data_IF_765545142391
#
_entry.id   IF_765545142391
#
_cell.length_a   1.000
_cell.length_b   1.000
_cell.length_c   1.000
_cell.angle_alpha   90.00
_cell.angle_beta   90.00
_cell.angle_gamma   90.00
#
_symmetry.space_group_name_H-M   'P 1'
#
loop_
_entity.id
_entity.type
_entity.pdbx_description
1 polymer ?
#
# COMPACT_ATOMS: atom_id res chain seq x y z
N UNK A 1 4.40 -30.55 -2.95
CA UNK A 1 5.61 -29.36 -3.75
C UNK A 1 5.29 -28.38 -4.01
N UNK A 2 6.24 -27.70 -3.59
CA UNK A 2 6.44 -26.17 -3.80
C UNK A 2 7.25 -25.33 -5.04
N UNK A 3 6.62 -24.57 -5.56
CA UNK A 3 7.71 -23.28 -6.14
C UNK A 3 7.72 -21.89 -5.57
N UNK A 4 8.98 -21.67 -5.48
CA UNK A 4 9.11 -20.43 -5.21
C UNK A 4 9.86 -19.10 -6.10
N UNK A 5 9.20 -17.95 -5.89
CA UNK A 5 9.74 -17.19 -7.06
C UNK A 5 11.38 -16.25 -6.19
N UNK A 6 12.45 -15.88 -7.00
CA UNK A 6 13.27 -15.36 -6.55
C UNK A 6 12.39 -14.13 -5.77
N UNK A 7 13.28 -13.56 -4.54
CA UNK A 7 12.90 -12.07 -4.15
C UNK A 7 12.00 -11.30 -5.05
N UNK A 8 11.28 -10.47 -4.86
CA UNK A 8 10.50 -9.41 -5.64
C UNK A 8 11.16 -8.28 -5.18
N UNK A 9 12.42 -7.67 -5.59
CA UNK A 9 13.04 -6.73 -5.11
C UNK A 9 12.67 -5.25 -5.61
N UNK A 10 12.02 -5.41 -6.95
CA UNK A 10 11.36 -3.89 -7.61
C UNK A 10 10.09 -4.07 -7.20
N UNK A 11 9.28 -4.32 -6.31
CA UNK A 11 7.82 -3.89 -5.85
C UNK A 11 8.23 -2.73 -4.77
N UNK A 12 6.86 -2.01 -4.74
CA UNK A 12 6.84 -0.61 -3.88
C UNK A 12 6.33 -1.56 -2.59
N UNK A 13 6.28 -1.11 -1.20
CA UNK A 13 5.92 -1.43 -0.11
C UNK A 13 4.48 -1.13 -0.32
N UNK A 14 3.95 -2.83 -0.16
CA UNK A 14 2.46 -2.73 -0.17
C UNK A 14 1.99 -3.01 -1.01
N UNK A 15 2.42 -4.11 -1.93
CA UNK A 15 1.77 -3.94 -3.31
C UNK A 15 1.01 -5.00 -3.41
N UNK A 16 0.14 -4.83 -4.37
CA UNK A 16 -0.63 -5.99 -5.07
C UNK A 16 -0.04 -6.61 -5.95
N UNK A 17 -0.20 -8.03 -6.31
CA UNK A 17 1.03 -8.98 -6.64
C UNK A 17 -0.70 -10.02 -7.54
N UNK A 18 -0.62 -9.57 -8.48
CA UNK A 18 -1.36 -10.84 -9.30
C UNK A 18 -0.38 -11.59 -9.82
N UNK A 19 -0.61 -13.19 -9.63
CA UNK A 19 -0.54 -14.36 -10.28
C UNK A 19 -1.23 -15.08 -11.05
N UNK A 20 -0.98 -15.02 -12.37
CA UNK A 20 -1.20 -15.85 -13.46
C UNK A 20 -0.67 -16.76 -13.60
N UNK A 21 -1.05 -17.90 -13.58
CA UNK A 21 -0.39 -19.44 -14.14
C UNK A 21 -1.36 -20.51 -14.65
N UNK A 22 -0.98 -21.76 -15.77
CA UNK A 22 -1.78 -22.00 -16.33
C UNK A 22 -1.79 -23.53 -15.40
N UNK A 23 -2.59 -24.38 -14.88
CA UNK A 23 -2.59 -25.93 -14.29
C UNK A 23 -3.84 -26.43 -14.72
N UNK A 24 -3.03 -27.50 -14.05
CA UNK A 24 -4.05 -29.21 -14.67
C UNK A 24 -3.94 -29.86 -13.48
N UNK A 25 -5.09 -30.68 -12.85
CA UNK A 25 -4.94 -31.38 -11.96
C UNK A 25 -4.30 -32.58 -12.71
N UNK A 26 -3.54 -32.98 -11.83
CA UNK A 26 -2.67 -34.43 -12.38
C UNK A 26 -3.71 -35.71 -12.16
N UNK A 27 -3.66 -36.92 -13.28
CA UNK A 27 -4.51 -37.63 -13.68
C UNK A 27 -3.24 -38.55 -14.49
N UNK A 28 -3.18 -40.07 -14.02
CA UNK A 28 -2.51 -41.01 -14.45
C UNK A 28 -3.19 -41.37 -15.70
N UNK A 29 -4.44 -40.66 -16.31
CA UNK A 29 -5.02 -41.31 -17.38
C UNK A 29 -5.28 -40.68 -18.48
N UNK A 30 -5.05 -40.64 -19.27
CA UNK A 30 -5.27 -39.53 -20.64
C UNK A 30 -6.44 -38.42 -20.84
N UNK A 31 -7.35 -39.42 -20.40
CA UNK A 31 -8.72 -38.70 -20.72
C UNK A 31 -9.08 -37.93 -19.37
N UNK A 32 -8.27 -37.61 -18.13
CA UNK A 32 -8.33 -36.90 -16.94
C UNK A 32 -9.41 -37.77 -16.08
N UNK A 33 -9.74 -38.87 -16.44
CA UNK A 33 -10.25 -40.02 -15.28
C UNK A 33 -9.62 -40.22 -14.26
N UNK A 34 -10.32 -40.24 -12.94
CA UNK A 34 -9.05 -40.30 -11.73
C UNK A 34 -8.60 -39.01 -11.18
N UNK A 35 -8.48 -38.13 -11.87
CA UNK A 35 -7.61 -37.03 -11.79
C UNK A 35 -7.93 -36.34 -10.28
N UNK A 36 -6.69 -36.32 -9.74
CA UNK A 36 -6.82 -35.30 -8.85
C UNK A 36 -7.68 -34.29 -8.25
N UNK A 37 -8.54 -34.14 -7.43
CA UNK A 37 -9.16 -32.63 -7.14
C UNK A 37 -8.32 -32.10 -6.25
N UNK A 38 -7.78 -30.89 -6.10
CA UNK A 38 -6.92 -30.31 -5.68
C UNK A 38 -7.12 -28.83 -6.00
N UNK A 39 -6.43 -27.97 -4.83
CA UNK A 39 -6.84 -26.76 -4.33
C UNK A 39 -4.61 -25.86 -4.81
N UNK A 40 -4.69 -25.33 -5.76
CA UNK A 40 -3.40 -24.25 -5.58
C UNK A 40 -3.48 -23.37 -4.50
N UNK A 41 -2.69 -23.54 -4.01
CA UNK A 41 -2.33 -22.52 -2.52
C UNK A 41 -1.31 -21.38 -3.59
N UNK A 42 -1.65 -20.18 -3.34
CA UNK A 42 -0.64 -18.94 -4.02
C UNK A 42 -0.64 -18.05 -2.70
N UNK A 43 0.78 -17.68 -2.09
CA UNK A 43 1.34 -16.62 -0.92
C UNK A 43 2.18 -16.22 -1.26
N UNK A 44 2.30 -14.95 0.02
CA UNK A 44 3.82 -14.19 -0.67
C UNK A 44 4.02 -14.70 0.88
N UNK A 45 5.43 -14.94 0.77
CA UNK A 45 6.31 -14.83 2.54
C UNK A 45 7.14 -14.71 2.12
N UNK A 46 8.18 -14.30 3.46
CA UNK A 46 9.04 -13.42 3.65
C UNK A 46 10.36 -14.28 4.65
N UNK A 47 11.82 -13.98 4.52
CA UNK A 47 12.49 -14.95 5.46
C UNK A 47 12.71 -16.76 4.75
N UNK A 48 12.67 -16.50 3.85
CA UNK A 48 12.99 -18.17 3.16
C UNK A 48 13.99 -17.60 2.53
N UNK A 49 14.79 -18.43 2.25
CA UNK A 49 16.45 -18.64 1.49
C UNK A 49 16.45 -19.91 0.54
N UNK A 50 16.39 -19.67 -0.20
CA UNK A 50 16.74 -20.63 -1.50
C UNK A 50 17.71 -21.29 -1.53
N UNK A 51 18.05 -22.23 -0.94
CA UNK A 51 19.32 -23.59 -0.94
C UNK A 51 19.46 -24.11 -2.34
N UNK A 52 20.58 -25.08 -2.38
CA UNK A 52 20.90 -25.55 -3.66
C UNK A 52 19.98 -26.86 -3.76
N UNK A 53 19.09 -27.11 -4.91
CA UNK A 53 18.40 -28.09 -5.31
C UNK A 53 17.01 -27.80 -4.62
N UNK A 54 16.58 -25.99 -4.63
CA UNK A 54 15.38 -25.74 -4.06
C UNK A 54 15.21 -25.93 -2.80
N UNK A 55 15.89 -26.35 -1.69
CA UNK A 55 16.03 -26.31 -0.29
C UNK A 55 15.85 -25.21 0.01
N UNK A 56 14.59 -24.80 0.72
CA UNK A 56 14.29 -23.52 1.97
C UNK A 56 14.71 -24.04 3.23
N UNK A 57 15.27 -23.08 3.57
CA UNK A 57 16.12 -22.60 4.86
C UNK A 57 15.21 -21.46 5.68
N UNK A 58 15.99 -20.98 6.52
CA UNK A 58 15.74 -19.21 7.37
C UNK A 58 13.68 -19.78 8.17
N UNK A 59 13.55 -19.09 8.75
CA UNK A 59 12.21 -18.56 9.08
C UNK A 59 11.09 -18.42 8.20
N UNK A 60 10.56 -18.90 7.76
CA UNK A 60 9.11 -18.29 6.87
C UNK A 60 8.08 -17.98 7.63
N UNK A 61 7.94 -16.43 7.17
CA UNK A 61 6.39 -15.97 7.51
C UNK A 61 5.89 -15.39 6.29
N UNK A 62 4.53 -15.72 6.55
CA UNK A 62 3.60 -15.38 5.41
C UNK A 62 2.82 -13.97 6.16
N UNK A 63 3.10 -13.53 4.42
CA UNK A 63 2.74 -11.70 4.52
C UNK A 63 1.71 -11.70 4.01
N UNK A 64 1.01 -12.55 2.77
CA UNK A 64 -0.04 -12.57 2.26
C UNK A 64 -0.86 -13.84 1.52
N UNK A 65 -1.96 -14.47 1.79
CA UNK A 65 -2.49 -15.35 0.78
C UNK A 65 -3.28 -15.10 0.42
N UNK A 66 -3.94 -15.48 -1.16
CA UNK A 66 -4.76 -15.60 -1.59
C UNK A 66 -6.04 -16.98 -1.51
N UNK A 67 -6.97 -16.48 -2.00
CA UNK A 67 -7.96 -17.53 -1.88
C UNK A 67 -7.57 -18.89 -2.22
N UNK A 68 -7.60 -20.07 -1.50
CA UNK A 68 -7.37 -21.12 -2.50
C UNK A 68 -7.62 -21.36 -3.87
N UNK A 69 -7.34 -21.38 -5.02
CA UNK A 69 -7.56 -21.26 -6.31
C UNK A 69 -8.07 -23.58 -6.67
N UNK A 70 -9.43 -23.30 -6.98
CA UNK A 70 -9.70 -24.62 -7.02
C UNK A 70 -9.34 -25.13 -8.74
N UNK A 71 -8.92 -26.11 -9.04
CA UNK A 71 -8.77 -26.62 -10.16
C UNK A 71 -8.76 -27.90 -10.68
N UNK A 72 -10.35 -28.25 -9.71
CA UNK A 72 -10.57 -29.67 -10.09
C UNK A 72 -11.56 -30.11 -11.04
N UNK A 73 -11.94 -28.64 -12.15
CA UNK A 73 -12.95 -28.56 -13.25
C UNK A 73 -11.60 -29.09 -14.67
N UNK A 74 -10.02 -28.42 -14.35
CA UNK A 74 -8.62 -28.78 -15.19
C UNK A 74 -7.85 -30.18 -15.30
N UNK A 75 -8.71 -30.90 -15.52
CA UNK A 75 -8.77 -32.51 -15.75
C UNK A 75 -8.14 -33.51 -16.21
N UNK A 76 -8.05 -32.77 -17.84
CA UNK A 76 -7.59 -33.40 -18.81
C UNK A 76 -6.63 -32.36 -19.47
N UNK A 77 -6.64 -31.21 -19.13
CA UNK A 77 -5.78 -30.17 -19.87
C UNK A 77 -5.90 -28.98 -19.09
N UNK A 78 -5.00 -28.16 -19.33
CA UNK A 78 -4.17 -26.81 -18.79
C UNK A 78 -5.70 -25.40 -18.70
N UNK A 79 -5.66 -25.19 -17.58
CA UNK A 79 -6.66 -23.65 -18.00
C UNK A 79 -5.77 -22.79 -17.45
N UNK A 80 -6.01 -21.38 -17.24
CA UNK A 80 -5.83 -20.46 -16.92
C UNK A 80 -6.47 -20.20 -15.33
N UNK A 81 -6.09 -19.70 -14.67
CA UNK A 81 -6.25 -18.41 -13.22
C UNK A 81 -5.30 -17.82 -13.06
N UNK A 82 -6.22 -17.25 -11.76
CA UNK A 82 -5.47 -15.49 -11.37
C UNK A 82 -5.48 -15.54 -9.79
N UNK A 83 -4.38 -15.38 -8.90
CA UNK A 83 -4.37 -15.30 -7.59
C UNK A 83 -4.08 -13.92 -7.45
N UNK A 84 -4.92 -12.91 -6.30
CA UNK A 84 -4.03 -11.89 -6.18
C UNK A 84 -3.85 -11.79 -4.22
N UNK A 85 -2.70 -11.23 -4.29
CA UNK A 85 -2.14 -10.71 -3.21
C UNK A 85 -1.78 -9.66 -2.95
N UNK A 86 -2.57 -9.33 -1.79
CA UNK A 86 -2.26 -7.74 -0.66
C UNK A 86 -1.64 -7.63 0.09
N UNK A 87 -0.59 -6.05 0.34
CA UNK A 87 0.41 -5.84 0.98
C UNK A 87 1.58 -6.66 1.05
N UNK A 88 2.02 -6.97 -0.15
CA UNK A 88 3.40 -7.91 -0.46
C UNK A 88 4.41 -6.47 -0.31
N UNK A 89 5.26 -7.11 -0.08
CA UNK A 89 6.73 -6.14 0.50
C UNK A 89 8.13 -6.49 -0.47
N UNK A 90 8.99 -6.02 -0.68
CA UNK A 90 10.32 -6.34 -1.79
C UNK A 90 10.81 -7.19 -1.14
N UNK A 91 10.80 -7.92 -0.03
CA UNK A 91 11.52 -8.56 0.70
C UNK A 91 10.84 -10.47 0.63
N UNK A 92 9.64 -10.29 -0.39
CA UNK A 92 8.71 -11.52 -0.26
C UNK A 92 9.29 -12.11 -1.00
N UNK A 93 8.68 -13.21 -0.81
CA UNK A 93 8.58 -14.78 -2.14
C UNK A 93 7.07 -15.06 -2.93
N UNK A 94 7.01 -15.40 -3.93
CA UNK A 94 5.89 -15.70 -4.62
C UNK A 94 6.13 -17.41 -4.17
N UNK A 95 5.29 -17.93 -3.39
CA UNK A 95 5.11 -19.70 -3.23
C UNK A 95 3.58 -20.01 -3.66
N UNK A 96 3.87 -20.78 -4.50
CA UNK A 96 2.80 -21.61 -5.18
C UNK A 96 2.95 -23.21 -4.92
N UNK A 97 1.99 -23.86 -4.08
CA UNK A 97 1.76 -24.81 -3.48
C UNK A 97 0.42 -25.64 -3.58
N UNK A 98 0.51 -26.95 -3.75
CA UNK A 98 -0.89 -27.87 -4.04
C UNK A 98 -1.20 -28.21 -2.40
N UNK A 99 -2.37 -27.83 -2.06
CA UNK A 99 -3.19 -28.34 -0.70
C UNK A 99 -3.18 -29.99 -0.04
N UNK A 100 -3.49 -30.41 -1.16
CA UNK A 100 -3.29 -32.29 -0.36
C UNK A 100 -3.01 -33.05 -1.94
N UNK A 101 -3.31 -32.71 -2.89
CA UNK A 101 -3.18 -33.38 -3.85
C UNK A 101 -2.32 -33.00 -5.30
N UNK A 102 -1.40 -33.86 -6.20
CA UNK A 102 -0.56 -33.43 -7.12
C UNK A 102 -1.75 -32.64 -8.48
N UNK A 103 -0.76 -31.70 -8.76
CA UNK A 103 -0.54 -30.44 -10.22
C UNK A 103 -0.08 -30.61 -10.67
N UNK A 104 -0.14 -30.38 -12.41
CA UNK A 104 0.92 -29.52 -13.47
C UNK A 104 1.03 -27.93 -13.08
N UNK A 105 1.87 -27.12 -13.46
CA UNK A 105 1.79 -26.04 -13.32
C UNK A 105 2.57 -25.71 -14.52
N UNK A 106 2.25 -24.54 -15.32
CA UNK A 106 2.74 -24.19 -16.56
C UNK A 106 2.07 -22.62 -16.79
N UNK A 107 3.27 -21.86 -16.84
CA UNK A 107 3.11 -20.37 -17.48
C UNK A 107 3.11 -19.57 -16.17
N UNK A 108 3.83 -19.56 -15.03
CA UNK A 108 3.45 -18.39 -14.10
C UNK A 108 4.06 -17.38 -14.20
N UNK A 109 3.17 -16.37 -13.91
CA UNK A 109 3.06 -15.06 -14.42
C UNK A 109 3.17 -14.14 -12.89
N UNK A 110 4.17 -13.61 -12.44
CA UNK A 110 3.94 -12.81 -11.50
C UNK A 110 3.78 -11.39 -12.40
N UNK A 111 3.01 -10.18 -12.11
CA UNK A 111 2.62 -9.21 -12.16
C UNK A 111 1.62 -7.63 -10.99
N UNK A 112 2.97 -6.99 -10.71
CA UNK A 112 2.60 -5.54 -10.01
C UNK A 112 1.89 -5.18 -10.46
N UNK A 113 0.65 -4.56 -10.00
CA UNK A 113 -0.31 -3.16 -10.46
C UNK A 113 0.86 -2.43 -9.57
N UNK A 114 1.42 -1.58 -9.81
CA UNK A 114 1.87 -0.37 -9.15
C UNK A 114 1.18 0.66 -8.89
N UNK A 115 1.25 0.02 -7.10
CA UNK A 115 0.64 0.82 -6.72
C UNK A 115 1.58 2.41 -6.73
N UNK A 116 0.87 3.87 -6.68
CA UNK A 116 1.63 4.77 -6.61
C UNK A 116 2.12 4.79 -5.21
N UNK A 117 3.67 4.94 -4.78
CA UNK A 117 4.38 5.26 -3.80
C UNK A 117 3.11 5.43 -3.39
N UNK A 118 3.32 5.26 -1.81
CA UNK A 118 2.12 6.41 -0.66
C UNK A 118 3.98 7.86 -0.65
N UNK A 119 3.56 8.91 -1.47
CA UNK A 119 4.17 9.43 -1.27
C UNK A 119 3.89 10.60 -0.03
N UNK A 120 4.85 11.28 0.81
CA UNK A 120 4.90 12.04 1.42
C UNK A 120 4.85 13.43 1.33
N UNK A 121 3.32 14.24 1.38
CA UNK A 121 3.22 15.71 0.86
C UNK A 121 4.67 16.34 1.27
N UNK A 122 4.76 17.02 0.37
CA UNK A 122 5.88 18.13 0.62
C UNK A 122 5.24 19.43 1.47
N UNK A 123 5.74 19.94 2.48
CA UNK A 123 5.69 21.09 3.15
C UNK A 123 4.96 22.21 2.41
N UNK A 124 3.77 22.38 2.87
CA UNK A 124 3.01 23.90 2.39
C UNK A 124 4.14 25.34 2.23
N UNK A 125 4.47 25.83 0.54
CA UNK A 125 5.32 26.92 0.47
C UNK A 125 4.38 27.96 0.22
N UNK A 126 4.95 29.17 0.89
CA UNK A 126 4.23 30.78 0.60
C UNK A 126 3.11 30.54 1.39
N UNK A 127 3.43 30.38 2.79
CA UNK A 127 2.71 30.51 3.68
C UNK A 127 2.74 31.44 4.42
N UNK A 128 1.47 32.44 4.41
CA UNK A 128 1.28 33.77 4.88
C UNK A 128 -0.10 34.34 5.24
N UNK A 129 -0.17 35.44 5.77
CA UNK A 129 -1.37 35.76 6.57
C UNK A 129 -1.71 37.37 5.73
N UNK A 130 -3.14 36.91 5.03
CA UNK A 130 -3.98 38.13 4.31
C UNK A 130 -3.71 39.38 5.16
N UNK A 131 -3.33 40.77 4.46
CA UNK A 131 -3.55 41.64 5.01
C UNK A 131 -4.72 42.73 5.27
N UNK A 132 -5.95 41.92 4.87
CA UNK A 132 -7.47 42.23 4.75
C UNK A 132 -7.98 41.57 6.03
N UNK A 133 -7.49 41.90 7.14
CA UNK A 133 -7.93 41.46 8.15
C UNK A 133 -9.27 42.08 8.85
N UNK A 134 -10.39 41.49 9.41
CA UNK A 134 -11.31 41.79 10.30
C UNK A 134 -10.60 41.75 11.59
N UNK A 135 -11.01 42.81 12.98
CA UNK A 135 -10.86 42.88 13.85
C UNK A 135 -10.24 41.21 14.72
N UNK A 136 -11.10 40.51 14.64
CA UNK A 136 -10.92 39.30 15.33
C UNK A 136 -10.76 38.16 14.19
N UNK A 137 -10.11 38.33 13.20
CA UNK A 137 -10.18 37.15 11.92
C UNK A 137 -8.53 37.51 11.27
N UNK A 138 -8.26 36.35 10.53
CA UNK A 138 -6.76 36.18 9.84
C UNK A 138 -7.34 35.15 8.48
N UNK A 139 -6.98 35.72 7.47
CA UNK A 139 -7.07 34.37 6.18
C UNK A 139 -5.52 34.16 6.17
N UNK A 140 -5.21 32.86 6.68
CA UNK A 140 -3.49 32.17 5.94
C UNK A 140 -3.76 31.43 4.77
N UNK A 141 -3.04 31.46 4.24
CA UNK A 141 -2.71 31.42 2.33
C UNK A 141 -1.05 30.79 2.60
N UNK A 142 -1.81 29.95 1.39
CA UNK A 142 -0.39 28.58 1.30
C UNK A 142 -0.49 27.88 -0.33
N UNK A 143 0.69 27.86 -0.74
CA UNK A 143 0.43 27.00 -1.88
C UNK A 143 0.02 25.40 -2.19
N UNK A 144 -1.21 25.49 -3.40
CA UNK A 144 -1.37 23.79 -3.17
C UNK A 144 -0.13 22.77 -3.33
N UNK A 145 -0.62 21.76 -2.51
CA UNK A 145 0.73 20.81 -2.62
C UNK A 145 0.33 19.35 -3.06
N UNK A 146 1.16 18.97 -4.18
CA UNK A 146 0.52 17.74 -5.28
C UNK A 146 0.78 16.71 -4.07
N UNK A 147 -0.87 15.65 -4.84
CA UNK A 147 -0.52 14.62 -3.56
C UNK A 147 -1.24 14.93 -2.38
N UNK A 148 -1.83 15.85 -1.54
CA UNK A 148 -1.73 16.11 -0.28
C UNK A 148 -3.53 15.80 -0.45
N UNK A 149 -4.18 14.83 0.48
CA UNK A 149 -5.83 14.74 0.58
C UNK A 149 -6.15 15.54 1.03
N UNK A 150 -5.79 16.39 2.23
CA UNK A 150 -6.42 17.30 3.25
C UNK A 150 -5.16 18.17 3.83
N UNK A 151 -4.97 19.23 4.24
CA UNK A 151 -4.57 19.77 5.20
C UNK A 151 -4.86 20.13 6.73
N UNK A 152 -4.06 20.59 7.69
CA UNK A 152 -3.74 20.98 8.85
C UNK A 152 -3.15 22.37 9.08
N UNK A 153 -3.87 22.84 9.87
CA UNK A 153 -2.98 24.09 10.01
C UNK A 153 -3.08 24.55 11.62
N UNK A 154 -2.07 24.83 11.97
CA UNK A 154 -1.58 24.78 13.57
C UNK A 154 -1.75 26.18 13.44
N UNK A 155 -2.30 26.75 14.64
CA UNK A 155 -1.98 28.67 15.08
C UNK A 155 -1.97 28.95 16.26
N UNK A 156 -1.33 29.87 16.60
CA UNK A 156 -1.00 29.99 18.21
C UNK A 156 -0.48 31.99 18.21
N UNK A 157 -0.99 32.51 19.74
CA UNK A 157 -0.31 33.87 19.86
C UNK A 157 0.45 33.94 20.65
N UNK A 158 1.38 34.78 20.89
CA UNK A 158 2.55 35.50 21.33
C UNK A 158 3.99 35.22 20.23
N UNK A 159 4.52 34.18 21.30
CA UNK A 159 5.99 33.50 20.46
C UNK A 159 5.90 32.97 19.14
N UNK A 160 6.89 33.06 18.44
CA UNK A 160 7.40 31.98 17.15
C UNK A 160 7.58 30.86 17.95
N UNK A 161 8.48 30.36 19.00
CA UNK A 161 8.67 29.87 19.87
C UNK A 161 7.88 29.31 20.84
N UNK A 162 6.10 29.19 20.82
CA UNK A 162 5.36 28.84 21.46
C UNK A 162 5.22 27.00 21.69
N UNK A 163 5.07 26.76 22.65
CA UNK A 163 4.52 25.46 22.87
C UNK A 163 3.75 24.51 21.89
N UNK A 164 3.70 23.34 21.42
CA UNK A 164 2.60 22.87 20.42
C UNK A 164 1.31 22.41 21.61
N UNK A 165 1.67 22.92 22.79
CA UNK A 165 0.83 22.35 23.71
C UNK A 165 -0.51 24.10 23.72
N UNK A 166 -0.21 25.03 23.14
CA UNK A 166 -0.81 26.31 23.23
C UNK A 166 -1.37 26.74 22.01
N UNK A 167 -1.49 25.42 20.72
CA UNK A 167 -1.58 25.34 19.48
C UNK A 167 -3.18 25.83 19.13
N UNK A 168 -3.75 26.14 18.57
CA UNK A 168 -5.16 25.86 18.34
C UNK A 168 -5.06 24.97 16.91
N UNK A 169 -5.92 23.96 16.72
CA UNK A 169 -5.83 23.82 15.19
C UNK A 169 -7.30 23.40 14.51
N UNK A 170 -6.95 23.89 12.70
CA UNK A 170 -8.04 23.15 11.86
C UNK A 170 -7.47 22.33 11.42
N UNK A 171 -8.13 20.88 11.47
CA UNK A 171 -7.99 19.94 10.33
C UNK A 171 -8.70 19.50 9.24
N UNK A 172 -8.71 18.30 8.69
CA UNK A 172 -9.65 18.36 7.44
C UNK A 172 -9.83 19.47 6.89
N UNK A 173 -8.90 20.24 6.01
CA UNK A 173 -8.90 21.36 5.62
C UNK A 173 -9.04 20.78 3.90
N UNK A 174 -10.26 20.94 3.21
CA UNK A 174 -9.83 20.11 1.81
C UNK A 174 -8.52 20.31 1.19
N UNK A 175 -8.36 19.18 0.19
CA UNK A 175 -7.04 19.32 -0.65
C UNK A 175 -6.68 20.55 -1.87
N UNK A 176 -7.78 20.62 -2.38
CA UNK A 176 -8.01 21.71 -2.77
C UNK A 176 -8.04 22.89 -2.65
N UNK A 177 -7.79 23.06 -1.31
CA UNK A 177 -7.70 25.08 -0.21
C UNK A 177 -6.33 25.34 -0.56
N UNK A 178 -6.62 26.42 -0.97
CA UNK A 178 -5.22 27.34 -0.31
C UNK A 178 -5.05 28.44 0.46
N UNK A 179 -6.44 28.42 1.25
CA UNK A 179 -6.41 29.60 2.66
C UNK A 179 -7.41 29.16 3.30
N UNK A 180 -7.27 28.97 4.57
CA UNK A 180 -7.84 29.12 5.29
C UNK A 180 -8.48 30.44 6.56
N UNK A 181 -9.69 30.60 6.45
CA UNK A 181 -9.89 31.35 7.55
C UNK A 181 -9.68 31.06 8.95
N UNK A 182 -9.32 32.00 9.72
CA UNK A 182 -8.98 31.77 11.58
C UNK A 182 -9.62 32.88 12.30
N UNK A 183 -10.53 32.60 12.66
CA UNK A 183 -11.97 33.61 13.47
C UNK A 183 -11.42 33.29 15.19
N UNK A 184 -12.51 34.18 15.17
CA UNK A 184 -12.36 34.47 17.34
C UNK A 184 -11.41 34.83 17.85
N UNK A 185 -10.34 35.61 17.02
CA UNK A 185 -9.23 36.00 17.17
C UNK A 185 -8.83 37.72 18.23
N UNK A 186 -8.28 37.50 19.46
CA UNK A 186 -7.87 38.50 20.07
C UNK A 186 -7.35 39.35 19.66
N UNK A 187 -7.71 40.53 19.42
CA UNK A 187 -7.47 42.20 18.23
C UNK A 187 -5.96 42.29 19.12
N UNK A 188 -5.36 43.46 18.15
CA UNK A 188 -4.38 43.65 18.87
C UNK A 188 -3.30 42.61 19.46
N UNK A 189 -3.26 41.24 18.61
CA UNK A 189 -2.58 40.58 19.22
C UNK A 189 -1.99 39.51 18.21
N UNK A 190 -0.19 39.54 17.91
CA UNK A 190 0.37 38.64 16.91
C UNK A 190 0.02 36.98 17.04
N UNK A 191 -0.03 36.29 15.64
CA UNK A 191 -0.41 35.29 15.66
C UNK A 191 0.53 34.25 14.92
N UNK A 192 0.65 33.32 14.84
CA UNK A 192 2.30 32.48 14.47
C UNK A 192 1.13 31.09 13.32
N UNK A 193 1.29 30.92 12.47
CA UNK A 193 0.65 29.48 11.82
C UNK A 193 1.97 28.72 11.36
N UNK A 194 1.29 27.40 11.40
CA UNK A 194 2.23 26.59 10.27
C UNK A 194 0.69 25.64 9.68
N UNK A 195 1.20 25.18 8.29
CA UNK A 195 0.32 24.79 7.55
C UNK A 195 0.87 23.24 7.14
N UNK A 196 0.21 22.31 7.75
CA UNK A 196 0.41 20.60 7.32
C UNK A 196 0.02 19.96 6.19
N UNK A 197 0.28 19.97 5.40
CA UNK A 197 -0.08 18.81 4.25
C UNK A 197 -0.27 17.43 4.65
N UNK A 198 -1.41 16.67 4.58
CA UNK A 198 -1.94 15.18 5.15
C UNK A 198 -1.82 14.48 3.79
N UNK A 199 -1.27 13.36 3.40
CA UNK A 199 -1.28 12.13 2.61
C UNK A 199 -1.75 11.14 2.98
N UNK A 200 -1.08 10.31 2.21
CA UNK A 200 -1.13 8.76 2.44
C UNK A 200 -0.07 8.62 3.55
N UNK A 201 1.17 9.61 3.41
CA UNK A 201 2.17 9.54 4.67
C UNK A 201 2.14 11.02 5.25
N UNK A 202 2.08 11.24 6.02
CA UNK A 202 2.39 12.94 6.93
C UNK A 202 3.40 13.35 5.82
N UNK A 203 3.23 14.77 5.98
CA UNK A 203 4.44 15.42 5.60
C UNK A 203 4.77 16.51 7.31
N UNK A 204 6.09 16.68 6.75
CA UNK A 204 7.24 17.54 7.98
C UNK A 204 6.20 18.71 8.73
#
# INVERSE_FOLDING_TARGET
ASLYTPELTALPDAATVKVRFSAQAYSEKYDGSGADAGKILVKAVRGAVLGAKGAITGTVTEVSAADPVDISAAKARFREFEATLTNVTPDCRIVISTSEKRALLDNVVVTCTAITPATKPAAPGGVSFDAAAAADRLTLKWNAVPDATSYTVAYWKGSASAPESEYAYKTGIASTATSQELTNLESNTSYWAKVKAVGSLDSD
#
